data_IF_522672793835
#
_entry.id   IF_522672793835
#
_cell.length_a   1.000
_cell.length_b   1.000
_cell.length_c   1.000
_cell.angle_alpha   90.00
_cell.angle_beta   90.00
_cell.angle_gamma   90.00
#
_symmetry.space_group_name_H-M   'P 1'
#
loop_
_entity.id
_entity.type
_entity.pdbx_description
1 polymer ?
#
# COMPACT_ATOMS: atom_id res chain seq x y z
N UNK A 1 10.55 -11.42 -8.67
CA UNK A 1 10.95 -12.17 -7.43
C UNK A 1 12.35 -13.46 -7.57
N UNK A 2 13.83 -12.55 -7.19
CA UNK A 2 14.72 -13.11 -7.37
C UNK A 2 14.94 -13.73 -5.96
N UNK A 3 14.61 -15.42 -6.68
CA UNK A 3 15.30 -16.51 -5.70
C UNK A 3 14.74 -17.01 -4.56
N UNK A 4 13.63 -16.75 -4.52
CA UNK A 4 12.76 -17.03 -3.19
C UNK A 4 12.01 -18.39 -3.52
N UNK A 5 11.77 -19.34 -3.29
CA UNK A 5 11.56 -20.71 -2.78
C UNK A 5 9.96 -20.58 -3.67
N UNK A 6 9.78 -21.19 -4.76
CA UNK A 6 8.24 -21.26 -5.41
C UNK A 6 7.25 -21.22 -4.34
N UNK A 7 6.65 -20.70 -4.30
CA UNK A 7 4.96 -20.36 -3.33
C UNK A 7 3.98 -20.84 -4.36
N UNK A 8 3.97 -21.92 -3.62
CA UNK A 8 2.53 -23.10 -3.61
C UNK A 8 1.45 -22.49 -2.74
N UNK A 9 0.34 -22.71 -3.89
CA UNK A 9 -1.25 -22.00 -3.82
C UNK A 9 -1.80 -23.33 -4.13
N UNK A 10 -2.98 -24.20 -2.70
CA UNK A 10 -3.85 -24.95 -3.42
C UNK A 10 -4.56 -24.39 -4.42
N UNK A 11 -5.27 -25.42 -4.92
CA UNK A 11 -6.55 -25.06 -6.04
C UNK A 11 -7.69 -24.48 -4.67
N UNK A 12 -7.71 -24.91 -3.98
CA UNK A 12 -8.79 -24.79 -2.63
C UNK A 12 -8.63 -23.46 -2.12
N UNK A 13 -8.02 -23.09 -2.39
CA UNK A 13 -7.42 -21.19 -2.06
C UNK A 13 -7.90 -20.26 -3.22
N UNK A 14 -8.10 -21.15 -4.21
CA UNK A 14 -7.66 -20.29 -5.75
C UNK A 14 -9.61 -19.96 -5.57
N UNK A 15 -9.97 -18.37 -6.23
CA UNK A 15 -11.38 -17.93 -6.86
C UNK A 15 -12.15 -18.89 -7.97
N UNK A 16 -13.15 -19.55 -7.29
CA UNK A 16 -13.52 -20.26 -8.29
C UNK A 16 -14.71 -18.85 -9.40
N UNK A 17 -14.50 -19.30 -10.56
CA UNK A 17 -15.11 -17.96 -11.54
C UNK A 17 -15.90 -19.33 -12.98
N UNK A 18 -17.46 -18.79 -12.97
CA UNK A 18 -18.10 -19.60 -14.01
C UNK A 18 -17.66 -18.67 -15.70
N UNK A 19 -17.20 -19.18 -16.25
CA UNK A 19 -17.88 -18.61 -17.59
C UNK A 19 -17.84 -19.72 -18.76
N UNK A 20 -18.63 -19.02 -19.44
CA UNK A 20 -19.39 -20.05 -20.34
C UNK A 20 -19.65 -21.90 -20.24
N UNK A 21 -20.05 -22.05 -19.09
CA UNK A 21 -19.89 -23.37 -18.88
C UNK A 21 -19.02 -23.85 -18.37
N UNK A 22 -17.88 -23.03 -17.56
CA UNK A 22 -16.48 -23.86 -17.62
C UNK A 22 -15.97 -22.83 -16.24
N UNK A 23 -15.75 -24.02 -14.92
CA UNK A 23 -15.44 -23.25 -13.75
C UNK A 23 -13.83 -22.77 -13.81
N UNK A 24 -13.32 -21.39 -14.07
CA UNK A 24 -11.89 -21.09 -13.92
C UNK A 24 -11.56 -21.01 -12.57
N UNK A 25 -10.62 -21.03 -12.07
CA UNK A 25 -9.87 -20.73 -10.73
C UNK A 25 -8.45 -19.48 -10.97
N UNK A 26 -8.64 -18.45 -10.05
CA UNK A 26 -8.14 -17.76 -10.06
C UNK A 26 -7.13 -17.28 -9.55
N UNK A 27 -5.59 -17.37 -9.40
CA UNK A 27 -4.73 -17.52 -8.31
C UNK A 27 -4.14 -15.97 -8.39
N UNK A 28 -4.49 -15.34 -7.07
CA UNK A 28 -3.47 -14.46 -6.46
C UNK A 28 -2.17 -14.38 -6.60
N UNK A 29 -1.35 -13.75 -7.51
CA UNK A 29 0.36 -13.05 -6.83
C UNK A 29 0.41 -11.94 -6.07
N UNK A 30 0.64 -11.68 -5.45
CA UNK A 30 0.66 -10.23 -4.57
C UNK A 30 2.57 -10.06 -5.24
N UNK A 31 1.96 -8.81 -5.75
CA UNK A 31 3.31 -8.12 -6.62
C UNK A 31 3.26 -6.73 -5.45
N UNK A 32 4.56 -6.31 -5.54
CA UNK A 32 4.46 -4.53 -4.76
C UNK A 32 4.77 -3.89 -6.61
N UNK A 33 4.60 -2.57 -6.15
CA UNK A 33 4.96 -2.04 -7.25
C UNK A 33 6.45 -1.69 -7.90
N UNK A 34 7.45 -2.14 -7.22
CA UNK A 34 8.40 -2.15 -7.70
C UNK A 34 8.87 -3.58 -8.29
N UNK A 35 7.91 -4.28 -8.05
CA UNK A 35 8.13 -5.51 -8.49
C UNK A 35 7.72 -5.71 -10.07
N UNK A 36 6.63 -4.79 -10.74
CA UNK A 36 6.39 -4.86 -12.01
C UNK A 36 7.17 -4.87 -13.14
N UNK A 37 8.23 -5.30 -13.25
CA UNK A 37 9.23 -5.06 -14.28
C UNK A 37 9.78 -6.89 -14.23
N UNK A 38 9.32 -7.56 -12.80
CA UNK A 38 9.71 -9.01 -12.27
C UNK A 38 8.63 -9.80 -13.23
N UNK A 39 9.51 -11.09 -13.55
CA UNK A 39 8.49 -11.92 -14.29
C UNK A 39 8.65 -12.97 -12.89
N UNK A 40 7.17 -13.15 -13.39
CA UNK A 40 6.07 -14.04 -12.48
C UNK A 40 6.11 -15.45 -13.42
N UNK A 41 7.07 -16.56 -12.87
CA UNK A 41 6.82 -17.84 -13.58
C UNK A 41 5.35 -18.65 -12.95
N UNK A 42 5.08 -19.33 -13.57
CA UNK A 42 3.24 -20.07 -12.69
C UNK A 42 3.72 -21.74 -13.58
N UNK A 43 3.20 -22.77 -12.75
CA UNK A 43 2.97 -23.67 -13.83
C UNK A 43 1.68 -24.23 -12.43
N UNK A 44 1.26 -25.15 -13.24
CA UNK A 44 0.26 -26.75 -12.29
C UNK A 44 0.99 -27.37 -11.82
N UNK A 45 0.15 -27.91 -11.26
CA UNK A 45 0.99 -29.72 -10.57
C UNK A 45 -0.21 -30.38 -9.94
N UNK A 46 -0.52 -31.33 -10.60
CA UNK A 46 -1.35 -32.72 -10.70
C UNK A 46 -0.82 -33.69 -10.37
N UNK A 47 -1.01 -34.36 -9.37
CA UNK A 47 -0.49 -35.64 -8.44
C UNK A 47 0.97 -35.92 -8.83
N UNK A 48 1.17 -34.77 -8.59
CA UNK A 48 3.30 -34.87 -8.45
C UNK A 48 3.69 -34.53 -10.29
N UNK A 49 2.88 -34.07 -11.17
CA UNK A 49 3.10 -34.28 -12.41
C UNK A 49 2.80 -32.56 -12.50
N UNK A 50 3.67 -32.12 -13.52
CA UNK A 50 4.05 -30.51 -13.58
C UNK A 50 3.61 -30.07 -15.19
N UNK A 51 2.55 -29.86 -15.33
CA UNK A 51 2.53 -29.06 -16.49
C UNK A 51 3.17 -27.88 -17.18
N UNK A 52 2.57 -26.97 -17.96
CA UNK A 52 3.31 -26.13 -18.79
C UNK A 52 3.63 -25.13 -17.81
N UNK A 53 4.92 -24.96 -18.26
CA UNK A 53 5.50 -23.39 -17.47
C UNK A 53 4.49 -22.19 -17.90
N UNK A 54 4.06 -21.20 -17.15
CA UNK A 54 3.59 -19.97 -17.81
C UNK A 54 4.39 -18.97 -17.43
N UNK A 55 4.80 -17.63 -18.15
CA UNK A 55 5.54 -16.34 -17.70
C UNK A 55 4.43 -15.12 -17.90
N UNK A 56 4.72 -14.23 -16.85
CA UNK A 56 3.57 -12.71 -16.62
C UNK A 56 4.57 -12.02 -16.03
N UNK A 57 4.68 -10.98 -16.70
CA UNK A 57 4.95 -9.39 -16.04
C UNK A 57 4.03 -8.57 -16.06
N UNK A 58 3.87 -7.68 -15.46
CA UNK A 58 3.04 -6.67 -15.06
C UNK A 58 3.17 -5.50 -16.27
N UNK A 59 4.47 -4.88 -16.49
CA UNK A 59 5.00 -4.31 -17.49
C UNK A 59 5.11 -5.23 -18.76
N UNK A 60 5.06 -6.30 -18.87
CA UNK A 60 4.40 -6.78 -20.21
C UNK A 60 3.05 -6.85 -20.98
N UNK A 61 2.11 -7.08 -19.82
CA UNK A 61 0.55 -7.26 -20.14
C UNK A 61 0.37 -5.45 -20.00
N UNK A 62 1.24 -4.21 -19.60
CA UNK A 62 0.99 -3.14 -19.53
C UNK A 62 1.40 -2.91 -21.50
N UNK A 63 2.82 -3.02 -21.87
CA UNK A 63 3.10 -2.70 -22.71
C UNK A 63 1.74 -3.44 -23.87
N UNK A 64 1.72 -4.58 -23.86
CA UNK A 64 0.30 -5.16 -24.64
C UNK A 64 -0.79 -4.04 -24.76
N UNK A 65 -1.57 -3.78 -24.10
CA UNK A 65 -2.39 -2.51 -23.92
C UNK A 65 -2.28 -1.64 -24.69
N UNK A 66 -0.99 -0.92 -23.98
CA UNK A 66 -0.55 0.44 -24.89
C UNK A 66 -0.28 0.73 -26.22
N UNK A 67 0.22 -0.78 -27.00
CA UNK A 67 0.17 -1.06 -27.94
C UNK A 67 -1.04 -1.19 -29.21
N UNK A 68 -2.56 -2.05 -28.43
CA UNK A 68 -3.45 -1.33 -28.91
C UNK A 68 -4.04 -0.73 -28.58
N UNK A 69 -3.46 0.67 -28.17
CA UNK A 69 -4.32 1.52 -27.47
C UNK A 69 -5.65 2.37 -27.86
N UNK A 70 -5.61 2.52 -29.25
CA UNK A 70 -7.04 2.52 -29.95
C UNK A 70 -8.24 1.40 -29.77
N UNK A 71 -8.08 0.30 -28.90
CA UNK A 71 -9.29 -0.49 -28.50
C UNK A 71 -9.54 -0.17 -27.62
N UNK A 72 -8.75 0.13 -26.42
CA UNK A 72 -9.45 0.91 -25.07
C UNK A 72 -9.35 2.21 -24.91
N UNK A 73 -10.79 2.54 -24.49
CA UNK A 73 -10.82 3.93 -23.79
C UNK A 73 -9.74 4.67 -23.15
N UNK A 74 -9.88 6.24 -23.44
CA UNK A 74 -8.78 6.61 -22.75
C UNK A 74 -8.09 6.84 -21.91
N UNK A 75 -8.99 6.84 -21.12
CA UNK A 75 -9.01 6.66 -18.75
C UNK A 75 -8.17 5.50 -19.06
N UNK A 76 -8.29 4.23 -19.68
CA UNK A 76 -7.94 3.06 -19.67
C UNK A 76 -6.28 3.20 -19.24
N UNK A 77 -6.00 4.02 -20.68
CA UNK A 77 -4.42 4.51 -21.41
C UNK A 77 -4.08 5.05 -20.21
N UNK A 78 -4.52 5.92 -19.75
CA UNK A 78 -4.02 7.34 -18.60
C UNK A 78 -3.61 6.59 -17.40
N UNK A 79 -4.88 5.15 -16.78
CA UNK A 79 -4.45 4.82 -16.00
C UNK A 79 -2.82 3.68 -15.75
N UNK A 80 -2.87 2.90 -17.21
CA UNK A 80 -1.58 2.20 -17.56
C UNK A 80 -0.71 3.01 -17.34
N UNK A 81 -0.47 3.74 -17.87
CA UNK A 81 0.90 5.31 -18.27
C UNK A 81 1.10 5.16 -16.71
N UNK A 82 0.05 5.85 -15.82
CA UNK A 82 0.06 6.21 -14.62
C UNK A 82 0.75 4.87 -13.67
N UNK A 83 -0.12 3.66 -13.57
CA UNK A 83 0.37 2.20 -12.60
C UNK A 83 2.19 2.21 -13.20
N UNK A 84 2.25 2.43 -14.56
CA UNK A 84 4.05 2.56 -14.38
C UNK A 84 5.05 3.25 -14.30
N UNK A 85 4.45 4.17 -14.16
CA UNK A 85 4.89 5.21 -13.67
C UNK A 85 5.69 5.63 -12.05
N UNK A 86 4.02 5.28 -11.35
CA UNK A 86 3.96 4.37 -10.07
C UNK A 86 4.82 3.45 -9.34
N UNK A 87 5.23 2.38 -10.56
CA UNK A 87 6.19 1.09 -10.58
C UNK A 87 7.22 1.86 -10.58
N UNK A 88 7.85 2.88 -11.66
CA UNK A 88 9.30 3.19 -12.08
C UNK A 88 9.95 4.18 -10.72
N UNK A 89 8.69 4.85 -10.16
CA UNK A 89 8.72 5.61 -8.74
C UNK A 89 9.55 4.39 -7.67
N UNK A 90 8.44 3.68 -7.47
CA UNK A 90 8.67 2.14 -6.34
C UNK A 90 10.06 2.19 -6.58
N UNK A 91 10.40 1.95 -7.76
CA UNK A 91 11.75 1.17 -8.25
C UNK A 91 13.38 2.19 -7.93
N UNK A 92 12.65 3.20 -7.78
CA UNK A 92 13.53 4.33 -7.63
C UNK A 92 13.31 4.77 -5.87
N UNK A 93 12.43 4.88 -5.37
CA UNK A 93 12.53 4.80 -3.77
C UNK A 93 13.01 3.87 -2.94
N UNK A 94 12.97 2.37 -3.58
CA UNK A 94 13.27 1.40 -3.02
C UNK A 94 14.37 0.31 -3.37
N UNK A 95 15.12 1.66 -4.34
CA UNK A 95 16.50 1.04 -4.87
C UNK A 95 16.15 -0.37 -5.21
N UNK A 96 15.57 -0.66 -6.19
CA UNK A 96 15.26 -1.86 -6.57
C UNK A 96 15.17 -2.26 -7.93
N UNK A 97 15.44 -3.18 -9.06
CA UNK A 97 15.46 -3.38 -10.27
C UNK A 97 15.44 -1.86 -10.89
N UNK A 98 15.90 -0.82 -10.68
CA UNK A 98 16.22 0.47 -11.62
C UNK A 98 16.65 0.49 -12.55
N UNK A 99 17.88 -0.37 -13.32
CA UNK A 99 17.96 -0.88 -14.58
C UNK A 99 16.81 -1.39 -15.60
N UNK A 100 15.96 -1.65 -14.85
CA UNK A 100 14.42 -2.18 -15.43
C UNK A 100 12.95 -0.96 -15.26
N UNK A 101 13.52 -0.10 -15.68
CA UNK A 101 12.18 0.77 -15.13
C UNK A 101 10.97 0.28 -16.02
N UNK A 102 9.79 0.43 -14.88
CA UNK A 102 8.63 -0.08 -15.26
C UNK A 102 8.13 0.95 -16.62
N UNK A 103 8.09 2.17 -16.12
CA UNK A 103 8.07 2.95 -17.43
C UNK A 103 9.14 3.28 -18.83
N UNK A 104 10.09 2.44 -19.00
CA UNK A 104 10.79 2.25 -20.06
C UNK A 104 10.35 2.23 -21.84
N UNK A 105 8.54 1.86 -21.74
CA UNK A 105 8.31 1.64 -22.55
C UNK A 105 7.58 3.14 -23.00
N UNK A 106 7.16 4.37 -22.07
CA UNK A 106 6.50 5.61 -22.62
C UNK A 106 7.37 6.42 -23.15
N UNK A 107 6.81 7.03 -24.12
CA UNK A 107 7.47 8.53 -24.27
C UNK A 107 7.89 9.49 -23.07
N UNK A 108 8.53 10.00 -23.42
CA UNK A 108 9.40 11.13 -22.34
C UNK A 108 8.70 12.25 -21.52
N UNK A 109 7.50 12.19 -22.38
CA UNK A 109 6.26 13.22 -22.12
C UNK A 109 5.40 13.05 -21.04
N UNK A 110 5.16 10.72 -21.46
CA UNK A 110 3.95 10.03 -20.91
C UNK A 110 5.36 9.95 -19.54
N UNK A 111 6.62 10.17 -18.83
CA UNK A 111 6.92 9.76 -18.05
C UNK A 111 6.75 10.81 -16.96
N UNK A 112 6.61 11.91 -17.55
CA UNK A 112 6.57 13.09 -16.80
C UNK A 112 5.09 12.85 -15.44
N UNK A 113 5.91 13.02 -14.18
CA UNK A 113 4.32 12.82 -13.33
C UNK A 113 4.41 14.08 -12.78
N UNK A 114 3.40 14.72 -13.42
CA UNK A 114 2.84 16.33 -12.46
C UNK A 114 2.48 16.26 -11.25
N UNK A 115 3.01 17.33 -10.09
CA UNK A 115 2.85 17.64 -8.70
C UNK A 115 1.19 17.07 -8.74
N UNK A 116 1.42 16.52 -7.76
CA UNK A 116 -0.12 16.41 -7.17
C UNK A 116 -0.70 16.96 -5.29
N UNK A 117 -2.01 18.04 -5.84
CA UNK A 117 -2.27 18.12 -4.89
C UNK A 117 -3.09 17.74 -3.82
N UNK A 118 -2.30 17.40 -2.91
CA UNK A 118 -3.12 17.04 -1.26
C UNK A 118 -3.31 17.80 -0.15
N UNK A 119 -3.63 19.20 -0.43
CA UNK A 119 -4.07 20.49 0.32
C UNK A 119 -5.23 19.53 1.23
N UNK A 120 -6.27 18.87 0.45
CA UNK A 120 -7.16 18.70 1.05
C UNK A 120 -7.51 17.14 1.80
N UNK A 121 -5.98 16.57 2.10
CA UNK A 121 -6.11 15.47 2.71
C UNK A 121 -5.25 15.94 4.23
N UNK A 122 -6.11 16.33 5.44
CA UNK A 122 -5.36 16.86 6.69
C UNK A 122 -5.14 15.44 7.36
N UNK A 123 -3.99 15.16 8.13
CA UNK A 123 -4.00 14.26 8.95
C UNK A 123 -4.50 15.43 10.70
N UNK A 124 -5.83 14.67 11.14
CA UNK A 124 -6.06 15.09 12.47
C UNK A 124 -5.83 14.34 13.51
N UNK A 125 -4.76 14.70 14.25
CA UNK A 125 -3.86 13.91 15.33
C UNK A 125 -4.63 14.60 17.18
N UNK A 126 -5.20 14.24 17.75
CA UNK A 126 -5.84 14.59 19.23
C UNK A 126 -5.42 14.20 19.96
N UNK A 127 -4.62 14.85 20.67
CA UNK A 127 -3.78 14.03 22.02
C UNK A 127 -4.92 14.99 22.97
N UNK A 128 -5.10 14.01 24.37
CA UNK A 128 -5.24 13.91 25.55
C UNK A 128 -3.86 13.96 26.35
N UNK A 129 -3.29 15.62 25.73
CA UNK A 129 -1.92 15.86 26.72
C UNK A 129 -1.47 15.62 27.82
N UNK A 130 -2.59 15.97 28.69
CA UNK A 130 -2.58 16.19 30.32
C UNK A 130 -2.69 14.44 30.50
N UNK A 131 -3.38 13.54 29.47
CA UNK A 131 -3.65 11.84 29.88
C UNK A 131 -2.07 11.71 29.27
N UNK A 132 -1.62 11.54 27.86
CA UNK A 132 -0.63 11.04 27.45
C UNK A 132 0.46 10.95 28.59
N UNK A 133 1.06 12.10 29.04
CA UNK A 133 2.17 11.51 30.00
C UNK A 133 1.96 11.33 31.22
N UNK A 134 0.60 11.42 31.42
CA UNK A 134 0.25 10.51 32.75
C UNK A 134 0.11 9.01 32.98
N UNK A 135 -0.54 8.68 30.98
CA UNK A 135 -0.61 6.88 31.15
C UNK A 135 0.90 6.49 30.87
N UNK A 136 1.96 7.17 30.01
CA UNK A 136 3.15 6.73 29.81
C UNK A 136 2.80 6.07 28.56
N UNK A 137 2.32 6.64 27.90
CA UNK A 137 2.11 6.27 26.13
C UNK A 137 2.88 7.89 25.57
N UNK A 138 2.86 7.99 24.91
CA UNK A 138 3.34 8.85 23.31
C UNK A 138 3.57 8.57 22.12
N UNK A 139 2.44 9.24 20.98
CA UNK A 139 2.35 9.09 20.24
C UNK A 139 3.97 9.66 19.17
N UNK A 140 4.33 8.81 18.53
CA UNK A 140 5.72 8.73 18.06
C UNK A 140 6.38 9.65 16.21
N UNK A 141 4.81 9.29 15.70
CA UNK A 141 4.79 9.22 14.70
C UNK A 141 3.30 8.31 13.47
N UNK A 142 3.62 8.28 12.63
CA UNK A 142 3.03 7.47 11.39
C UNK A 142 3.24 7.40 10.29
N UNK A 143 3.55 6.21 9.74
CA UNK A 143 4.40 6.06 8.21
C UNK A 143 3.26 5.40 7.26
N UNK A 144 3.55 5.03 5.76
CA UNK A 144 2.94 4.08 4.79
C UNK A 144 3.73 3.19 4.00
N UNK A 145 3.23 1.90 4.75
CA UNK A 145 4.74 1.07 4.10
C UNK A 145 3.42 0.37 2.66
N UNK A 146 4.34 0.47 1.98
CA UNK A 146 4.01 -0.05 0.62
C UNK A 146 5.01 -1.05 0.43
N UNK A 147 3.94 -2.12 0.65
CA UNK A 147 4.45 -3.85 -0.04
C UNK A 147 3.18 -4.47 -0.72
N UNK A 148 3.13 -5.66 -0.99
CA UNK A 148 2.16 -6.10 -1.25
C UNK A 148 0.83 -5.93 -1.19
N UNK A 149 0.38 -5.22 -0.06
CA UNK A 149 -0.45 -4.52 0.18
C UNK A 149 -0.09 -3.53 1.37
N UNK A 150 -1.03 -2.16 0.75
CA UNK A 150 -0.55 -0.93 1.79
C UNK A 150 -1.05 -0.83 3.21
N UNK A 151 -0.20 -0.24 3.64
CA UNK A 151 -0.89 -0.21 5.35
C UNK A 151 -0.40 1.17 6.25
N UNK A 152 -0.86 1.45 7.28
CA UNK A 152 -0.99 3.30 7.80
C UNK A 152 -0.57 2.14 8.92
N UNK A 153 0.85 2.57 9.54
CA UNK A 153 1.38 2.50 10.73
C UNK A 153 1.64 3.48 11.34
N UNK A 154 1.06 3.02 13.07
CA UNK A 154 1.11 4.42 14.07
C UNK A 154 2.33 3.60 14.93
N UNK A 155 3.21 4.62 15.17
CA UNK A 155 4.25 4.27 15.96
C UNK A 155 4.28 5.29 17.22
N UNK A 156 4.11 4.43 18.66
CA UNK A 156 3.89 4.67 20.23
C UNK A 156 5.33 4.17 20.56
N UNK A 157 5.78 5.52 21.43
CA UNK A 157 6.46 5.22 22.45
C UNK A 157 6.04 4.93 23.86
N UNK A 158 6.23 4.01 24.60
CA UNK A 158 6.10 3.69 25.78
C UNK A 158 7.35 4.07 27.55
N UNK A 159 6.66 5.03 28.62
CA UNK A 159 7.78 5.15 28.76
C UNK A 159 8.38 4.02 29.75
N UNK A 160 9.02 4.63 30.66
CA UNK A 160 9.38 3.24 31.91
C UNK A 160 8.98 3.12 32.86
N UNK A 161 8.78 1.89 32.98
CA UNK A 161 7.65 1.12 34.48
C UNK A 161 6.48 1.70 33.29
N UNK A 162 6.18 1.06 32.11
CA UNK A 162 5.03 1.39 31.88
C UNK A 162 4.79 -0.06 30.94
N UNK A 163 3.94 -0.72 30.86
CA UNK A 163 3.37 -1.77 29.77
C UNK A 163 2.30 -1.69 28.79
N UNK A 164 2.89 -1.92 27.22
CA UNK A 164 2.06 -1.14 26.39
C UNK A 164 0.51 -2.03 26.51
N UNK A 165 0.34 -2.86 26.89
CA UNK A 165 -0.69 -4.16 27.21
C UNK A 165 -1.73 -3.46 28.24
N UNK A 166 -1.20 -2.40 28.87
CA UNK A 166 -2.39 -1.56 29.46
C UNK A 166 -3.37 -0.67 28.34
N UNK A 167 -2.80 -0.66 27.23
CA UNK A 167 -3.45 0.00 26.41
C UNK A 167 -4.13 -0.93 25.21
N UNK A 168 -5.43 -0.09 24.68
CA UNK A 168 -6.47 -0.44 23.58
C UNK A 168 -5.83 0.23 22.80
N UNK A 169 -6.35 -0.18 21.22
CA UNK A 169 -5.50 0.18 20.05
C UNK A 169 -6.66 -0.18 18.90
N UNK A 170 -7.71 0.74 18.16
CA UNK A 170 -8.72 0.03 17.41
C UNK A 170 -8.73 1.24 16.60
N UNK A 171 -9.15 0.53 15.46
CA UNK A 171 -9.85 1.86 14.30
C UNK A 171 -10.83 0.99 13.63
N UNK A 172 -11.28 2.08 12.67
CA UNK A 172 -13.02 2.35 12.29
C UNK A 172 -12.72 1.65 10.87
N UNK A 173 -12.95 0.52 10.59
CA UNK A 173 -13.11 0.06 9.11
C UNK A 173 -14.38 0.61 8.02
N UNK A 174 -13.55 0.78 6.86
CA UNK A 174 -14.32 0.91 5.71
C UNK A 174 -16.18 0.83 6.15
N UNK A 175 -16.61 -0.50 6.74
CA UNK A 175 -18.16 -0.51 6.65
C UNK A 175 -18.64 0.18 8.43
N UNK A 176 -18.12 0.85 8.66
CA UNK A 176 -18.16 1.47 10.01
C UNK A 176 -17.97 0.82 11.24
N UNK A 177 -17.45 -0.55 11.14
CA UNK A 177 -16.78 -1.80 11.98
C UNK A 177 -15.75 -0.92 13.12
N UNK A 178 -15.57 -1.17 14.19
CA UNK A 178 -14.13 -1.02 15.14
C UNK A 178 -13.58 -2.58 14.77
N UNK A 179 -12.60 -2.29 14.66
CA UNK A 179 -11.34 -3.53 14.08
C UNK A 179 -10.46 -3.08 15.57
N UNK A 180 -10.34 -3.96 16.14
CA UNK A 180 -9.04 -3.93 17.34
C UNK A 180 -7.52 -4.43 16.76
N UNK A 181 -6.54 -3.70 17.09
CA UNK A 181 -5.13 -3.54 16.49
C UNK A 181 -4.79 -4.26 17.86
N UNK A 182 -3.45 -5.26 17.30
CA UNK A 182 -2.72 -6.07 18.12
C UNK A 182 -1.41 -4.94 17.89
N UNK A 183 -0.53 -4.55 19.22
CA UNK A 183 0.07 -3.26 19.18
C UNK A 183 1.70 -4.57 18.99
N UNK A 184 2.71 -4.48 18.07
CA UNK A 184 3.80 -5.02 17.73
C UNK A 184 4.82 -4.03 18.13
N UNK A 185 6.37 -4.60 19.24
CA UNK A 185 7.69 -3.94 19.28
C UNK A 185 8.44 -4.01 17.93
N UNK A 186 8.42 -2.43 17.73
CA UNK A 186 9.25 -1.79 16.70
C UNK A 186 10.86 -1.79 16.92
N UNK A 187 11.43 -1.07 17.96
CA UNK A 187 12.08 -1.21 18.67
C UNK A 187 12.46 -1.10 20.06
N UNK A 188 13.42 -0.66 21.33
CA UNK A 188 13.43 -0.73 22.29
C UNK A 188 12.47 0.34 22.90
N UNK A 189 11.20 0.67 23.36
CA UNK A 189 10.33 1.58 23.76
C UNK A 189 9.94 2.29 23.15
N UNK A 190 9.63 1.30 21.46
CA UNK A 190 8.81 1.70 20.44
C UNK A 190 7.81 0.71 19.90
N UNK A 191 6.25 1.11 20.01
CA UNK A 191 5.46 0.21 19.81
C UNK A 191 4.75 0.47 18.30
N UNK A 192 4.28 -0.43 17.36
CA UNK A 192 3.35 -0.13 16.45
C UNK A 192 2.11 -0.55 16.26
N UNK A 193 0.81 -0.04 15.72
CA UNK A 193 0.16 -0.92 15.07
C UNK A 193 0.04 -0.66 14.14
N UNK A 194 -0.58 -1.75 13.26
CA UNK A 194 -0.96 -1.88 11.81
C UNK A 194 -2.49 -1.55 11.32
N UNK A 195 -2.92 -0.73 10.40
CA UNK A 195 -3.99 -0.66 9.70
C UNK A 195 -3.78 -1.52 8.23
N UNK A 196 -4.00 -2.64 7.82
CA UNK A 196 -3.79 -3.51 6.99
C UNK A 196 -4.53 -3.68 5.71
N UNK A 197 -3.89 -3.65 4.29
CA UNK A 197 -5.49 -4.15 3.44
C UNK A 197 -5.86 -3.12 2.76
N UNK A 198 -5.56 -1.60 2.95
CA UNK A 198 -5.73 -0.93 2.46
C UNK A 198 -5.91 -1.00 0.75
N UNK A 199 -7.08 -0.64 0.48
CA UNK A 199 -6.74 -1.00 -1.39
C UNK A 199 -6.82 0.58 -1.68
N UNK A 200 -5.95 0.24 -3.49
CA UNK A 200 -6.03 1.20 -4.07
C UNK A 200 -6.82 2.81 -3.78
N UNK A 201 -8.32 1.96 -4.54
CA UNK A 201 -9.33 2.47 -4.36
C UNK A 201 -10.18 3.77 -3.50
N UNK A 202 -9.36 3.30 -1.71
CA UNK A 202 -9.25 3.90 -0.77
C UNK A 202 -8.08 4.36 -0.08
N UNK A 203 -7.39 4.86 -0.92
CA UNK A 203 -5.69 6.19 -0.72
C UNK A 203 -6.02 7.44 -0.05
N UNK A 204 -7.48 7.94 -0.84
CA UNK A 204 -7.89 9.26 -0.41
C UNK A 204 -8.88 9.15 0.65
N UNK A 205 -8.56 8.00 1.35
CA UNK A 205 -9.48 7.75 2.98
C UNK A 205 -8.54 7.90 4.12
N UNK A 206 -9.07 8.68 4.92
CA UNK A 206 -8.48 8.66 6.65
C UNK A 206 -9.27 7.08 7.42
N UNK A 207 -8.16 6.85 8.22
CA UNK A 207 -8.55 6.11 8.61
C UNK A 207 -8.76 6.14 10.53
N UNK A 208 -9.85 6.62 11.08
CA UNK A 208 -9.95 6.89 12.60
C UNK A 208 -9.60 5.40 13.77
N UNK A 209 -7.98 6.10 13.83
CA UNK A 209 -7.21 4.78 14.89
C UNK A 209 -7.67 5.80 16.53
N UNK A 210 -8.01 4.86 17.06
CA UNK A 210 -8.70 5.31 18.78
C UNK A 210 -7.49 4.40 19.80
N UNK A 211 -6.77 5.30 20.63
CA UNK A 211 -6.20 4.57 21.73
C UNK A 211 -6.76 5.04 22.69
N UNK A 212 -7.25 3.96 24.20
CA UNK A 212 -7.57 3.89 25.22
C UNK A 212 -6.40 3.65 26.02
N UNK A 213 -6.55 3.76 27.41
CA UNK A 213 -6.10 3.32 28.49
C UNK A 213 -7.35 2.57 29.71
N UNK A 214 -6.44 2.08 30.58
CA UNK A 214 -7.15 1.31 31.34
C UNK A 214 -8.27 1.79 31.91
N UNK A 215 -8.42 3.16 32.29
CA UNK A 215 -9.65 3.38 33.24
C UNK A 215 -11.15 3.99 31.33
N UNK A 216 -10.78 3.24 30.22
CA UNK A 216 -11.01 3.67 29.04
C UNK A 216 -11.48 4.92 28.75
N UNK A 217 -10.76 5.93 29.48
CA UNK A 217 -10.16 6.95 29.41
C UNK A 217 -9.78 7.43 27.34
N UNK A 218 -10.17 7.88 26.44
CA UNK A 218 -9.93 7.95 25.24
C UNK A 218 -8.18 9.31 25.09
N UNK A 219 -7.13 8.61 25.19
CA UNK A 219 -5.93 9.03 25.03
C UNK A 219 -5.39 9.79 23.68
N UNK A 220 -5.65 8.76 22.44
CA UNK A 220 -5.57 9.27 21.33
C UNK A 220 -6.52 9.34 20.45
N UNK A 221 -6.71 10.24 19.24
CA UNK A 221 -7.59 10.06 18.41
C UNK A 221 -6.97 10.38 17.04
N UNK A 222 -6.18 9.85 16.18
CA UNK A 222 -6.07 10.24 14.92
C UNK A 222 -6.76 9.57 13.70
N UNK A 223 -6.69 10.76 13.32
CA UNK A 223 -7.88 10.36 11.79
C UNK A 223 -6.43 10.55 10.68
N UNK A 224 -6.14 9.71 9.95
CA UNK A 224 -4.47 9.63 9.23
C UNK A 224 -4.90 8.28 8.44
N UNK A 225 -4.68 8.70 6.95
CA UNK A 225 -4.88 7.78 5.80
C UNK A 225 -3.57 8.16 4.81
N UNK A 226 -3.29 7.33 4.17
CA UNK A 226 -2.22 7.29 2.63
C UNK A 226 -2.12 8.79 2.03
N UNK A 227 -3.15 9.62 1.53
CA UNK A 227 -2.64 10.82 1.46
C UNK A 227 -2.70 12.11 2.30
N UNK A 228 -3.09 11.53 3.61
CA UNK A 228 -2.58 12.39 4.52
C UNK A 228 -1.19 12.52 4.74
N UNK A 229 -0.30 11.37 4.91
CA UNK A 229 1.04 10.63 5.07
C UNK A 229 1.76 11.48 3.52
N UNK A 230 1.09 11.53 2.29
CA UNK A 230 1.62 11.88 1.10
C UNK A 230 1.83 13.96 1.11
N UNK A 231 0.62 14.60 2.06
CA UNK A 231 0.76 15.66 2.10
C UNK A 231 2.11 15.97 3.18
N UNK A 232 2.29 15.26 4.29
CA UNK A 232 3.09 15.67 5.19
C UNK A 232 4.09 15.27 4.10
N UNK A 233 4.84 14.36 3.96
CA UNK A 233 5.79 14.07 2.33
C UNK A 233 6.32 15.20 1.54
N UNK A 234 5.15 15.86 1.08
CA UNK A 234 5.32 16.79 -0.26
C UNK A 234 5.73 18.45 0.97
N UNK A 235 4.86 18.47 1.91
CA UNK A 235 5.53 20.13 2.58
C UNK A 235 6.51 19.69 3.21
N UNK A 236 7.05 18.56 3.48
CA UNK A 236 8.42 18.59 4.67
C UNK A 236 9.64 19.12 3.44
N UNK A 237 10.40 19.79 4.28
CA UNK A 237 11.85 19.83 3.94
C UNK A 237 12.90 18.81 3.70
N UNK A 238 12.61 17.88 4.63
CA UNK A 238 13.68 16.67 4.73
C UNK A 238 12.91 15.48 4.06
N UNK A 239 12.31 15.11 3.34
CA UNK A 239 11.85 14.01 2.36
C UNK A 239 12.55 14.36 1.01
N UNK A 240 13.02 13.04 0.93
CA UNK A 240 13.67 12.88 -0.41
C UNK A 240 12.89 12.78 -1.48
N UNK A 241 13.77 13.37 -3.21
CA UNK A 241 12.72 14.03 -4.38
C UNK A 241 12.17 12.31 -4.23
N UNK A 242 13.13 11.18 -4.10
CA UNK A 242 12.53 10.21 -4.71
C UNK A 242 11.04 9.65 -4.13
N UNK A 243 10.97 9.83 -2.49
CA UNK A 243 9.67 9.71 -1.83
C UNK A 243 8.86 10.62 -2.51
N UNK A 244 9.25 12.13 -2.55
CA UNK A 244 7.81 13.11 -3.24
C UNK A 244 7.21 12.54 -4.75
N UNK A 245 8.44 12.09 -5.49
CA UNK A 245 7.75 11.66 -6.77
C UNK A 245 6.74 10.30 -6.60
N UNK A 246 7.24 9.37 -5.60
CA UNK A 246 6.55 8.04 -5.24
C UNK A 246 5.48 8.50 -4.64
N UNK A 247 5.05 9.33 -4.45
CA UNK A 247 3.72 9.87 -3.72
C UNK A 247 3.01 10.59 -4.98
N UNK A 248 3.69 11.35 -5.29
CA UNK A 248 2.68 11.93 -6.70
C UNK A 248 2.25 10.65 -7.66
N UNK A 249 3.46 10.00 -7.78
CA UNK A 249 3.19 8.95 -9.26
C UNK A 249 2.08 8.31 -7.87
N UNK A 250 1.51 7.42 -6.90
CA UNK A 250 0.68 7.36 -6.53
C UNK A 250 -0.75 7.77 -6.45
N UNK A 251 -0.68 9.12 -6.34
CA UNK A 251 -1.83 9.98 -6.74
C UNK A 251 -2.50 9.68 -7.88
N UNK A 252 -1.66 9.98 -8.96
CA UNK A 252 -1.66 9.89 -10.30
C UNK A 252 -2.76 8.61 -11.00
N UNK A 253 -2.34 7.44 -10.11
CA UNK A 253 -2.55 5.95 -10.36
C UNK A 253 -3.87 5.82 -9.35
N UNK A 254 -4.26 6.04 -8.67
CA UNK A 254 -5.61 6.58 -7.79
C UNK A 254 -6.23 6.92 -8.98
N UNK A 255 -5.81 8.64 -9.00
CA UNK A 255 -6.73 9.24 -9.54
C UNK A 255 -7.39 8.96 -11.01
N UNK A 256 -6.55 7.80 -11.94
CA UNK A 256 -6.94 7.58 -13.16
C UNK A 256 -7.54 6.35 -12.61
N UNK A 257 -7.45 5.92 -11.95
CA UNK A 257 -8.29 4.04 -11.29
C UNK A 257 -9.21 4.20 -10.69
N UNK A 258 -9.71 5.55 -10.39
CA UNK A 258 -11.08 4.90 -8.79
C UNK A 258 -11.47 6.97 -8.76
N UNK A 259 -11.32 7.54 -9.27
CA UNK A 259 -11.83 8.97 -9.13
C UNK A 259 -12.78 9.50 -10.51
N UNK A 260 -12.92 8.37 -11.74
CA UNK A 260 -13.93 8.52 -12.61
C UNK A 260 -14.74 7.36 -12.26
#
# INVERSE_FOLDING_TARGET
>A
VNNSQPYKVSVNDAIPVEKNGKVIYKFACPLNAAQMSDTVKAKMVVDGNSGNEYTYSVKEYATELLSKSNEYPEETIKLVKALLNYGTAAQNFFKYNTDKPANAILSDTDKIVAAADFAAYKAVIKTDSANSQSNGLTYYGSSLICKSEMTVRHYFMVNEGCDINNYKFSYVNADGNEVSLTPKKASDGVYCVDINGIMARNLNSNYACKVTGKNKACIFELDYGPFSYSQKVINSGNSSNELKNLVNALYWYWYYGYRN
#
